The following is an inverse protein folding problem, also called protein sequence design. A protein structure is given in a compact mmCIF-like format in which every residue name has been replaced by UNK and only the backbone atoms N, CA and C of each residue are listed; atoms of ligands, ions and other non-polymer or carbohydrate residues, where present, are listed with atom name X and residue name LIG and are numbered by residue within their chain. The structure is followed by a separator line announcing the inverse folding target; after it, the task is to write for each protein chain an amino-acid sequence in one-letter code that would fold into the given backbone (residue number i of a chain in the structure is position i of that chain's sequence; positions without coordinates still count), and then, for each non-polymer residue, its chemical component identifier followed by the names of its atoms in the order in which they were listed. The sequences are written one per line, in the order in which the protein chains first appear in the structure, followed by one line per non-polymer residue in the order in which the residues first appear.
data_IF_499467537481
#
_entry.id   IF_499467537481
#
_cell.length_a   1.000
_cell.length_b   1.000
_cell.length_c   1.000
_cell.angle_alpha   90.00
_cell.angle_beta   90.00
_cell.angle_gamma   90.00
#
_symmetry.space_group_name_H-M   'P 1'
#
loop_
_entity.id
_entity.type
_entity.pdbx_description
1 polymer ?
#
# COMPACT_ATOMS: atom_id res chain seq x y z
N UNK A 1 -6.22 -14.54 11.63
CA UNK A 1 -5.05 -15.54 10.89
C UNK A 1 -4.22 -14.91 10.36
N UNK A 2 -2.95 -15.26 10.08
CA UNK A 2 -1.82 -14.29 9.36
C UNK A 2 -1.51 -15.37 8.28
N UNK A 3 -1.57 -14.72 6.97
CA UNK A 3 -1.49 -15.56 5.87
C UNK A 3 -0.08 -14.00 5.29
N UNK A 4 0.60 -15.33 4.46
CA UNK A 4 2.19 -15.06 3.87
C UNK A 4 1.41 -14.51 2.02
N UNK A 5 1.89 -12.93 2.32
CA UNK A 5 1.47 -12.65 0.64
C UNK A 5 2.20 -11.78 0.38
N UNK A 6 2.48 -11.70 -1.20
CA UNK A 6 3.54 -11.37 -1.98
C UNK A 6 2.52 -10.77 -3.25
N UNK A 7 2.47 -9.27 -3.83
CA UNK A 7 2.17 -8.69 -4.47
C UNK A 7 3.53 -8.44 -5.28
N UNK A 8 3.01 -9.29 -6.41
CA UNK A 8 4.29 -9.07 -7.93
C UNK A 8 4.56 -9.73 -8.63
N UNK A 9 4.31 -9.54 -10.02
CA UNK A 9 4.13 -9.99 -11.48
C UNK A 9 5.37 -11.14 -11.58
N UNK A 10 4.80 -12.62 -10.93
CA UNK A 10 6.14 -13.16 -11.47
C UNK A 10 6.22 -13.92 -12.81
N UNK A 11 5.14 -13.38 -13.80
CA UNK A 11 5.04 -13.81 -14.97
C UNK A 11 5.75 -13.10 -15.95
N UNK A 12 6.46 -11.98 -15.50
CA UNK A 12 7.19 -11.65 -16.16
C UNK A 12 8.80 -12.09 -16.10
N UNK A 13 8.83 -11.68 -14.85
CA UNK A 13 10.49 -12.37 -14.38
C UNK A 13 10.26 -12.33 -12.77
N UNK A 14 11.35 -13.20 -12.67
CA UNK A 14 11.73 -13.32 -11.14
C UNK A 14 12.46 -12.75 -10.46
N UNK A 15 13.42 -11.91 -11.23
CA UNK A 15 13.67 -10.67 -11.21
C UNK A 15 13.26 -9.60 -9.95
N UNK A 16 11.37 -9.88 -10.23
CA UNK A 16 10.81 -8.15 -10.09
C UNK A 16 11.29 -7.71 -8.91
N UNK A 17 10.64 -6.81 -8.10
CA UNK A 17 10.69 -6.03 -7.35
C UNK A 17 9.12 -6.11 -6.82
N UNK A 18 9.38 -6.84 -5.46
CA UNK A 18 7.95 -7.00 -4.52
C UNK A 18 6.94 -5.56 -4.36
N UNK A 19 5.70 -5.11 -4.81
CA UNK A 19 5.18 -3.93 -4.60
C UNK A 19 5.11 -3.91 -2.80
N UNK A 20 4.74 -4.99 -2.31
CA UNK A 20 4.25 -5.31 -1.11
C UNK A 20 4.34 -6.39 -0.44
N UNK A 21 4.72 -6.70 0.48
CA UNK A 21 4.72 -8.02 1.64
C UNK A 21 3.43 -7.28 3.05
N UNK A 22 2.89 -9.09 3.45
CA UNK A 22 2.04 -8.82 4.52
C UNK A 22 2.82 -8.71 5.79
N UNK A 23 2.24 -8.46 6.70
CA UNK A 23 2.97 -8.40 8.35
C UNK A 23 3.90 -9.71 8.39
N UNK A 24 2.74 -10.30 8.25
CA UNK A 24 3.24 -12.28 8.38
C UNK A 24 4.35 -12.62 7.86
N UNK A 25 4.99 -12.11 6.55
CA UNK A 25 6.58 -12.44 6.29
C UNK A 25 7.64 -11.19 6.62
N UNK A 26 7.36 -10.03 6.94
CA UNK A 26 7.88 -9.19 7.46
C UNK A 26 8.69 -9.63 8.86
N UNK A 27 7.16 -10.21 9.69
CA UNK A 27 7.46 -10.84 10.88
C UNK A 27 8.55 -11.88 10.75
N UNK A 28 8.83 -13.13 9.76
CA UNK A 28 9.73 -13.71 9.19
C UNK A 28 11.33 -12.73 8.68
N UNK A 29 11.26 -11.77 8.90
CA UNK A 29 12.62 -11.07 8.71
C UNK A 29 12.70 -10.84 6.98
N UNK A 30 11.78 -10.81 6.51
CA UNK A 30 11.81 -10.62 4.84
C UNK A 30 11.75 -9.21 4.84
N UNK A 31 12.44 -8.33 4.20
CA UNK A 31 11.77 -6.70 4.06
C UNK A 31 11.44 -6.62 3.03
N UNK A 32 10.22 -5.53 3.12
CA UNK A 32 10.03 -5.13 2.01
C UNK A 32 10.18 -4.38 1.13
N UNK A 33 9.64 -4.60 -0.47
CA UNK A 33 10.37 -4.17 -1.21
C UNK A 33 11.44 -5.20 -2.06
N UNK A 34 11.69 -6.10 -1.16
CA UNK A 34 12.21 -7.46 -1.43
C UNK A 34 12.80 -7.93 -2.69
N UNK A 35 13.38 -8.24 -3.63
CA UNK A 35 13.49 -9.03 -5.12
C UNK A 35 12.42 -10.76 -4.68
N UNK A 36 11.31 -11.05 -5.62
CA UNK A 36 11.22 -12.41 -5.18
C UNK A 36 12.02 -13.36 -5.15
N UNK A 37 13.28 -13.70 -5.98
CA UNK A 37 14.15 -14.56 -5.30
C UNK A 37 14.77 -13.98 -4.13
N UNK A 38 14.39 -13.20 -3.42
CA UNK A 38 15.56 -13.22 -2.15
C UNK A 38 14.79 -13.47 -0.66
N UNK A 39 13.30 -13.75 -1.23
CA UNK A 39 12.23 -14.42 -0.48
C UNK A 39 12.97 -16.12 -0.12
N UNK A 40 13.11 -16.55 1.06
CA UNK A 40 13.61 -17.73 1.12
C UNK A 40 12.63 -18.90 0.92
N UNK A 41 13.23 -20.17 0.28
CA UNK A 41 12.27 -20.81 -0.77
C UNK A 41 11.47 -21.82 0.22
N UNK A 42 11.92 -22.04 1.57
CA UNK A 42 11.22 -22.96 2.68
C UNK A 42 9.31 -21.57 3.11
N UNK A 43 9.73 -21.05 2.56
CA UNK A 43 8.40 -19.60 2.87
C UNK A 43 7.71 -19.62 1.56
N UNK A 44 6.41 -20.33 2.22
CA UNK A 44 4.97 -20.68 1.67
C UNK A 44 4.51 -19.28 1.53
N UNK A 45 4.12 -18.72 0.12
CA UNK A 45 3.19 -17.92 0.00
C UNK A 45 2.38 -17.61 -0.89
N UNK A 46 1.27 -16.91 -0.74
CA UNK A 46 0.17 -16.49 -1.94
C UNK A 46 0.67 -15.49 -2.95
N UNK A 47 0.44 -15.60 -4.06
CA UNK A 47 0.87 -14.90 -5.10
C UNK A 47 -0.05 -13.95 -5.28
N UNK A 48 -0.01 -12.77 -5.47
CA UNK A 48 -0.95 -11.47 -6.12
C UNK A 48 -0.30 -10.41 -7.07
N UNK A 49 -0.88 -10.66 -8.16
CA UNK A 49 -0.60 -10.07 -9.23
C UNK A 49 -1.21 -8.48 -8.86
N UNK A 50 -0.09 -7.65 -9.18
CA UNK A 50 -0.64 -6.00 -9.09
C UNK A 50 -1.95 -5.58 -10.15
N UNK A 51 -2.58 -5.17 -9.05
CA UNK A 51 -3.98 -4.49 -9.65
C UNK A 51 -4.02 -3.11 -9.20
N UNK A 52 -3.16 -2.41 -10.08
CA UNK A 52 -3.18 -0.62 -9.79
C UNK A 52 -3.90 0.09 -10.11
N UNK A 53 -4.86 -0.04 -10.98
CA UNK A 53 -6.18 0.50 -11.26
C UNK A 53 -7.17 0.56 -9.94
N UNK A 54 -7.59 -0.84 -9.79
CA UNK A 54 -8.00 -0.86 -8.47
C UNK A 54 -7.56 0.04 -7.23
N UNK A 55 -6.13 0.15 -7.09
CA UNK A 55 -5.52 0.62 -6.09
C UNK A 55 -6.08 2.40 -6.15
N UNK A 56 -5.74 2.39 -7.29
CA UNK A 56 -5.82 4.09 -7.89
C UNK A 56 -7.24 4.33 -7.48
N UNK A 57 -8.33 3.59 -7.94
CA UNK A 57 -9.63 3.49 -7.64
C UNK A 57 -10.25 3.83 -6.13
N UNK A 58 -9.86 2.92 -5.19
CA UNK A 58 -9.79 3.11 -3.81
C UNK A 58 -8.85 4.46 -3.39
N UNK A 59 -7.77 4.71 -3.48
CA UNK A 59 -7.16 6.00 -3.43
C UNK A 59 -7.93 7.43 -3.36
N UNK A 60 -8.91 7.63 -4.84
CA UNK A 60 -9.64 8.45 -4.95
C UNK A 60 -10.95 7.78 -4.13
N UNK A 61 -11.48 6.92 -3.70
CA UNK A 61 -12.73 6.82 -3.04
C UNK A 61 -12.57 7.30 -1.18
N UNK A 62 -11.13 7.24 -0.51
CA UNK A 62 -10.43 7.53 0.48
C UNK A 62 -10.27 8.71 0.13
N UNK A 63 -9.75 9.55 -0.72
CA UNK A 63 -9.39 11.24 -0.93
C UNK A 63 -11.09 11.75 -1.16
N UNK A 64 -12.06 11.19 -1.78
CA UNK A 64 -13.35 11.93 -1.74
C UNK A 64 -14.06 11.92 -0.24
N UNK A 65 -13.64 10.60 0.83
CA UNK A 65 -14.40 10.92 2.18
C UNK A 65 -13.33 12.48 2.58
N UNK A 66 -12.27 12.73 2.19
CA UNK A 66 -11.25 14.02 3.15
C UNK A 66 -11.68 15.04 2.69
N UNK A 67 -12.74 15.35 1.06
CA UNK A 67 -13.06 16.63 0.69
C UNK A 67 -15.02 16.13 1.51
N UNK A 68 -15.21 15.70 2.27
CA UNK A 68 -16.27 15.82 3.21
C UNK A 68 -16.17 16.63 3.93
N UNK A 69 -14.85 16.81 4.51
CA UNK A 69 -14.26 17.70 5.91
C UNK A 69 -13.52 18.41 5.72
N UNK A 70 -12.68 18.18 5.14
CA UNK A 70 -11.55 18.91 4.60
C UNK A 70 -11.48 19.75 3.07
N UNK A 71 -10.56 21.17 3.17
CA UNK A 71 -10.70 22.00 1.71
C UNK A 71 -10.12 21.02 1.22
N UNK A 72 -9.65 21.09 -0.43
CA UNK A 72 -9.34 20.56 -1.36
C UNK A 72 -7.79 21.46 -1.27
N UNK A 73 -7.72 22.58 -0.98
CA UNK A 73 -6.70 23.46 -0.57
C UNK A 73 -5.57 22.84 0.60
N UNK A 74 -6.13 22.60 1.55
CA UNK A 74 -5.70 21.73 2.64
C UNK A 74 -5.08 20.54 2.73
N UNK A 75 -5.77 19.94 1.37
CA UNK A 75 -5.17 18.65 1.45
C UNK A 75 -3.85 18.50 0.10
N UNK A 76 -2.55 17.75 0.31
CA UNK A 76 -1.77 18.08 -0.72
C UNK A 76 -1.85 15.94 -0.54
N UNK A 77 -1.58 15.95 -1.85
CA UNK A 77 -1.88 13.87 -2.18
C UNK A 77 -0.19 13.81 -2.06
N UNK A 78 0.23 13.27 -1.20
CA UNK A 78 1.59 12.48 -1.77
C UNK A 78 2.22 11.51 -2.96
N UNK A 79 1.55 10.47 -2.73
CA UNK A 79 1.53 9.03 -3.15
C UNK A 79 0.17 8.40 -2.93
N UNK A 80 -0.15 7.19 -3.72
CA UNK A 80 -1.15 6.53 -3.39
C UNK A 80 -1.90 5.96 -2.42
N UNK A 81 -1.37 6.16 -1.30
CA UNK A 81 -1.19 6.13 0.24
C UNK A 81 -1.12 6.87 0.93
N UNK A 82 -1.14 7.98 0.63
CA UNK A 82 -0.48 8.81 1.28
C UNK A 82 -0.90 10.10 0.92
N UNK A 83 -1.46 11.15 1.98
CA UNK A 83 -1.92 12.50 1.72
C UNK A 83 -1.45 13.09 2.81
N UNK A 84 -0.93 14.54 2.94
CA UNK A 84 -0.63 15.40 4.38
C UNK A 84 -2.24 16.19 4.01
N UNK A 85 -2.76 16.67 5.74
CA UNK A 85 -3.83 17.44 5.22
C UNK A 85 -2.97 18.58 6.62
N UNK A 86 -3.61 19.66 6.32
CA UNK A 86 -3.17 20.97 7.36
C UNK A 86 -4.71 20.90 7.97
N UNK A 87 -4.96 20.95 9.27
CA UNK A 87 -6.05 21.22 10.34
C UNK A 87 -5.51 21.96 11.30
N UNK A 88 -4.40 23.29 10.59
CA UNK A 88 -4.33 23.88 12.21
C UNK A 88 -5.98 24.83 12.41
N UNK A 89 -6.65 25.07 11.43
CA UNK A 89 -7.49 26.40 11.20
C UNK A 89 -9.05 25.74 11.36
N UNK A 90 -8.94 23.81 11.57
CA UNK A 90 -10.38 23.21 12.02
C UNK A 90 -10.70 23.57 13.45
N UNK A 91 -11.55 24.76 13.79
CA UNK A 91 -12.13 24.90 15.01
C UNK A 91 -12.78 23.78 15.09
N UNK A 92 -12.77 22.98 16.78
CA UNK A 92 -13.09 22.49 17.42
C UNK A 92 -14.02 22.12 18.31
N UNK A 93 -14.69 23.55 18.37
CA UNK A 93 -15.49 23.92 18.96
C UNK A 93 -17.13 23.74 18.27
N UNK A 94 -17.27 22.38 18.59
CA UNK A 94 -18.53 22.07 19.18
C UNK A 94 -19.19 21.28 20.19
#
# INVERSE_FOLDING_TARGET
MSVNLVVADLDRNYGIICLAITPAMKALGIKNHCRVYEIPKEVEYIKAPPRMKLYIDYSAEIYAVYLEYIAKEDTHVYSIDEAFIDVTELDHSQ
#
